data_IF_470614180867
#
_entry.id   IF_470614180867
#
_cell.length_a   1.000
_cell.length_b   1.000
_cell.length_c   1.000
_cell.angle_alpha   90.00
_cell.angle_beta   90.00
_cell.angle_gamma   90.00
#
_symmetry.space_group_name_H-M   'P 1'
#
loop_
_entity.id
_entity.type
_entity.pdbx_description
1 polymer ?
#
# COMPACT_ATOMS: atom_id res chain seq x y z
N UNK A 1 -42.82 9.38 2.21
CA UNK A 1 -41.13 9.94 3.69
C UNK A 1 -41.36 11.53 3.66
N UNK A 2 -42.41 12.07 4.55
CA UNK A 2 -42.39 13.66 5.40
C UNK A 2 -40.76 14.06 5.48
N UNK A 3 -40.32 14.16 4.50
CA UNK A 3 -38.76 15.17 4.85
C UNK A 3 -39.16 16.37 6.11
N UNK A 4 -39.29 16.94 6.96
CA UNK A 4 -39.42 18.01 7.46
C UNK A 4 -38.73 19.44 6.26
N UNK A 5 -39.59 20.28 6.16
CA UNK A 5 -39.75 21.28 5.47
C UNK A 5 -38.18 22.15 5.41
N UNK A 6 -38.15 22.19 6.22
CA UNK A 6 -36.79 23.23 7.16
C UNK A 6 -35.15 22.46 6.53
N UNK A 7 -35.61 21.27 6.77
CA UNK A 7 -34.16 19.78 6.58
C UNK A 7 -33.74 20.37 5.29
N UNK A 8 -35.06 20.20 4.01
CA UNK A 8 -34.81 20.35 2.49
C UNK A 8 -34.29 21.54 2.33
N UNK A 9 -34.35 22.51 2.90
CA UNK A 9 -33.86 24.25 2.66
C UNK A 9 -32.59 23.52 3.13
N UNK A 10 -32.14 23.39 3.96
CA UNK A 10 -30.77 23.29 4.51
C UNK A 10 -29.93 22.56 3.60
N UNK A 11 -30.63 20.68 2.95
CA UNK A 11 -29.88 20.35 2.18
C UNK A 11 -29.66 20.86 0.52
N UNK A 12 -30.48 21.84 0.03
CA UNK A 12 -30.53 22.47 -0.93
C UNK A 12 -29.73 23.14 -0.52
N UNK A 13 -29.44 24.09 0.40
CA UNK A 13 -28.55 25.07 0.20
C UNK A 13 -27.09 24.58 0.41
N UNK A 14 -26.70 23.96 1.15
CA UNK A 14 -25.48 23.03 0.61
C UNK A 14 -24.99 22.77 -0.53
N UNK A 15 -25.47 22.03 -1.03
CA UNK A 15 -25.84 21.61 -2.39
C UNK A 15 -25.73 22.76 -3.61
N UNK A 16 -26.40 23.81 -3.19
CA UNK A 16 -26.43 25.13 -4.14
C UNK A 16 -24.79 25.69 -3.24
N UNK A 17 -24.36 25.67 -2.30
CA UNK A 17 -22.95 26.06 -1.77
C UNK A 17 -21.69 24.93 -2.87
N UNK A 18 -22.33 24.05 -2.91
CA UNK A 18 -21.04 22.97 -3.61
C UNK A 18 -21.39 23.36 -5.21
N UNK A 19 -22.24 24.24 -6.11
CA UNK A 19 -22.43 24.77 -7.09
C UNK A 19 -23.69 23.37 -8.25
N UNK A 20 -23.97 22.34 -7.44
CA UNK A 20 -24.71 21.19 -8.05
C UNK A 20 -26.28 21.63 -7.98
N UNK A 21 -26.64 22.18 -7.45
CA UNK A 21 -27.56 22.88 -7.52
C UNK A 21 -27.59 24.48 -7.75
N UNK A 22 -28.99 24.97 -8.46
CA UNK A 22 -28.75 26.89 -8.52
C UNK A 22 -30.37 26.52 -8.35
N UNK A 23 -30.96 27.97 -7.83
CA UNK A 23 -32.12 28.54 -7.65
C UNK A 23 -32.39 29.83 -8.83
N UNK A 24 -34.00 29.89 -9.13
CA UNK A 24 -34.68 31.08 -9.55
C UNK A 24 -35.83 30.95 -8.44
N UNK A 25 -36.25 32.86 -8.23
CA UNK A 25 -36.64 33.09 -8.05
C UNK A 25 -38.00 32.91 -8.77
N UNK A 26 -39.10 32.67 -9.15
CA UNK A 26 -40.72 32.65 -9.73
C UNK A 26 -41.71 33.18 -8.73
N UNK A 27 -42.73 34.01 -9.17
CA UNK A 27 -43.84 34.54 -8.05
C UNK A 27 -43.22 34.72 -6.72
N UNK A 28 -41.91 35.04 -6.55
CA UNK A 28 -42.15 34.90 -4.84
C UNK A 28 -41.12 33.84 -4.22
N UNK A 29 -40.80 32.55 -4.78
CA UNK A 29 -40.79 31.57 -4.51
C UNK A 29 -39.36 31.13 -5.01
N UNK A 30 -38.46 30.52 -4.56
CA UNK A 30 -37.47 29.69 -5.30
C UNK A 30 -37.56 28.23 -5.21
N UNK A 31 -37.13 28.13 -6.78
CA UNK A 31 -37.42 26.93 -7.58
C UNK A 31 -36.11 26.65 -7.86
N UNK A 32 -35.60 25.58 -7.63
CA UNK A 32 -34.47 24.40 -7.90
C UNK A 32 -34.48 23.75 -8.28
N UNK A 33 -33.16 23.78 -9.36
CA UNK A 33 -32.74 23.01 -10.19
C UNK A 33 -31.64 22.62 -10.54
N UNK A 34 -31.18 20.88 -10.54
CA UNK A 34 -30.33 20.51 -10.56
C UNK A 34 -29.44 21.24 -11.65
N UNK A 35 -27.57 20.96 -11.50
CA UNK A 35 -26.65 21.55 -12.61
C UNK A 35 -26.62 20.20 -13.29
N UNK A 36 -25.72 20.74 -14.49
CA UNK A 36 -25.40 19.50 -15.54
C UNK A 36 -24.54 18.87 -14.84
N UNK A 37 -24.77 17.29 -15.08
CA UNK A 37 -23.98 16.31 -14.72
C UNK A 37 -22.47 16.64 -15.00
N UNK A 38 -21.74 17.62 -15.82
CA UNK A 38 -20.77 17.52 -15.91
C UNK A 38 -19.89 18.46 -14.63
N UNK A 39 -20.79 18.85 -14.40
CA UNK A 39 -20.45 20.02 -13.43
C UNK A 39 -19.60 19.22 -12.50
N UNK A 40 -20.02 18.24 -11.81
CA UNK A 40 -19.03 17.04 -10.99
C UNK A 40 -18.04 17.21 -11.39
N UNK A 41 -17.20 17.19 -12.81
CA UNK A 41 -16.44 17.05 -13.23
C UNK A 41 -15.61 17.96 -12.91
N UNK A 42 -15.95 19.27 -13.07
CA UNK A 42 -15.58 20.12 -13.04
C UNK A 42 -15.07 20.16 -11.12
N UNK A 43 -15.96 20.32 -10.37
CA UNK A 43 -15.55 19.74 -9.09
C UNK A 43 -14.61 19.31 -8.43
N UNK A 44 -14.27 17.75 -8.89
CA UNK A 44 -13.35 17.26 -9.20
C UNK A 44 -11.66 17.64 -9.70
N UNK A 45 -11.77 18.27 -10.52
CA UNK A 45 -10.36 19.28 -11.29
C UNK A 45 -9.99 20.35 -10.09
N UNK A 46 -11.02 21.08 -9.64
CA UNK A 46 -10.54 22.00 -9.20
C UNK A 46 -9.91 21.47 -7.54
N UNK A 47 -10.67 20.33 -7.03
CA UNK A 47 -10.02 19.93 -5.62
C UNK A 47 -8.57 18.98 -6.20
N UNK A 48 -8.27 18.78 -7.52
CA UNK A 48 -7.11 17.82 -7.81
C UNK A 48 -5.90 18.96 -8.27
N UNK A 49 -6.60 19.84 -8.80
CA UNK A 49 -5.63 21.41 -8.88
C UNK A 49 -4.96 21.70 -7.62
N UNK A 50 -6.13 21.89 -6.17
CA UNK A 50 -5.65 22.25 -4.86
C UNK A 50 -5.18 21.58 -4.34
N UNK A 51 -5.09 20.17 -4.51
CA UNK A 51 -4.06 19.13 -4.17
C UNK A 51 -2.54 19.20 -4.40
N UNK A 52 -2.61 19.02 -5.92
CA UNK A 52 -1.42 19.30 -6.87
C UNK A 52 -0.21 20.02 -6.38
N UNK A 53 -1.66 21.86 -6.18
CA UNK A 53 -0.28 23.07 -5.32
C UNK A 53 0.01 22.61 -4.19
N UNK A 54 -0.40 22.07 -3.19
CA UNK A 54 -0.40 21.52 -1.81
C UNK A 54 1.04 20.62 -1.47
N UNK A 55 0.27 19.71 -2.38
CA UNK A 55 1.25 18.25 -2.31
C UNK A 55 3.17 19.05 -2.02
N UNK A 56 3.39 20.21 -3.07
CA UNK A 56 4.97 20.21 -3.17
C UNK A 56 5.24 20.58 -1.40
N UNK A 57 4.93 21.55 -1.02
CA UNK A 57 4.74 22.00 0.51
C UNK A 57 4.52 20.96 1.46
N UNK A 58 3.38 20.05 1.28
CA UNK A 58 3.56 18.71 2.04
C UNK A 58 4.27 17.99 2.04
N UNK A 59 5.07 17.59 1.32
CA UNK A 59 6.36 16.75 0.79
C UNK A 59 7.23 17.46 1.56
N UNK A 60 7.32 18.64 1.67
CA UNK A 60 8.75 18.93 2.09
C UNK A 60 8.42 19.10 4.04
N UNK A 61 7.44 19.52 4.10
CA UNK A 61 7.10 19.33 5.64
C UNK A 61 7.17 17.54 6.11
N UNK A 62 6.49 16.61 5.40
CA UNK A 62 6.67 15.29 5.66
C UNK A 62 8.41 14.71 5.67
N UNK A 63 9.14 15.28 4.56
CA UNK A 63 10.82 14.94 4.09
C UNK A 63 11.38 15.81 5.49
N UNK A 64 10.79 16.47 6.24
CA UNK A 64 11.73 16.90 7.23
C UNK A 64 11.47 16.35 8.47
N UNK A 65 10.32 15.38 8.74
CA UNK A 65 10.35 14.59 9.73
C UNK A 65 10.83 13.44 9.35
N UNK A 66 10.99 12.79 8.27
CA UNK A 66 11.54 11.70 7.57
C UNK A 66 13.07 11.10 7.78
N UNK A 67 13.96 12.42 8.24
CA UNK A 67 15.02 11.72 8.60
C UNK A 67 15.44 11.52 9.93
N UNK A 68 13.88 11.30 10.42
CA UNK A 68 13.97 10.83 12.29
C UNK A 68 13.86 9.39 11.82
N UNK A 69 14.89 8.48 13.26
CA UNK A 69 13.94 6.84 12.65
C UNK A 69 12.60 7.01 13.26
N UNK A 70 12.16 5.88 12.84
CA UNK A 70 10.88 5.76 13.12
C UNK A 70 10.34 3.97 12.85
N UNK A 71 9.46 4.23 13.73
CA UNK A 71 8.49 2.57 13.92
C UNK A 71 7.05 3.38 13.87
N UNK A 72 6.13 2.18 13.16
CA UNK A 72 4.90 1.99 13.19
C UNK A 72 4.26 0.92 13.12
N UNK A 73 3.17 0.89 13.66
CA UNK A 73 2.05 -0.59 13.27
C UNK A 73 1.35 -0.26 12.44
N UNK A 74 1.63 -1.01 11.52
CA UNK A 74 0.34 -1.44 9.71
C UNK A 74 -0.38 -2.44 10.04
N UNK A 75 -1.31 -2.19 10.34
CA UNK A 75 -2.81 -2.95 9.76
C UNK A 75 -3.45 -2.76 8.87
N UNK A 76 -4.01 -4.35 8.95
CA UNK A 76 -5.17 -4.63 7.22
C UNK A 76 -4.74 -4.65 6.38
N UNK A 77 -5.59 -4.61 5.09
CA UNK A 77 -5.48 -5.01 3.67
C UNK A 77 -4.57 -3.83 2.92
N UNK A 78 -5.51 -2.69 3.81
CA UNK A 78 -5.10 -1.23 3.07
C UNK A 78 -3.74 -0.84 3.24
N UNK A 79 -3.07 -0.97 4.57
CA UNK A 79 -1.80 -1.06 5.31
C UNK A 79 -0.74 -2.01 4.48
N UNK A 80 -1.14 -3.11 4.08
CA UNK A 80 -0.28 -3.89 3.64
C UNK A 80 0.19 -3.47 1.80
N UNK A 81 -1.17 -3.14 1.12
CA UNK A 81 -0.85 -2.29 -0.19
C UNK A 81 0.27 -1.32 0.20
N UNK A 82 -0.38 -0.31 1.12
CA UNK A 82 0.78 1.20 1.31
C UNK A 82 1.75 0.64 1.40
N UNK A 83 2.90 -0.36 1.82
CA UNK A 83 4.00 -1.06 2.35
C UNK A 83 4.46 -1.62 0.67
N UNK A 84 3.46 -1.89 -0.13
CA UNK A 84 3.96 -2.89 -1.73
C UNK A 84 3.93 -1.59 -2.70
N UNK A 85 2.45 -0.37 -2.49
CA UNK A 85 2.83 1.18 -3.40
C UNK A 85 4.57 1.92 -2.76
N UNK A 86 4.53 1.78 -1.77
CA UNK A 86 6.13 2.23 -1.50
C UNK A 86 7.31 1.38 -1.51
N UNK A 87 7.19 0.04 -1.66
CA UNK A 87 8.34 -0.37 -2.27
C UNK A 87 8.57 -0.11 -3.80
N UNK A 88 7.15 -0.41 -4.98
CA UNK A 88 7.25 0.44 -6.34
C UNK A 88 7.56 1.88 -6.31
N UNK A 89 7.24 2.42 -5.31
CA UNK A 89 8.32 3.99 -5.18
C UNK A 89 9.10 4.30 -4.90
N UNK A 90 9.80 3.44 -3.74
CA UNK A 90 11.32 3.78 -3.75
C UNK A 90 12.36 2.34 -3.73
N UNK A 91 11.91 1.57 -3.95
CA UNK A 91 12.77 0.40 -3.81
C UNK A 91 13.62 0.55 -5.03
N UNK A 92 14.73 0.05 -5.27
CA UNK A 92 16.05 -0.40 -6.34
C UNK A 92 16.07 -2.08 -6.38
N UNK A 93 16.07 -2.40 -5.17
CA UNK A 93 16.11 -3.85 -4.56
C UNK A 93 15.36 -4.39 -3.34
N UNK A 94 14.59 -5.35 -2.87
CA UNK A 94 13.60 -5.97 -2.13
C UNK A 94 14.46 -6.88 -1.86
N UNK A 95 14.33 -7.17 -0.69
CA UNK A 95 14.88 -8.84 0.18
C UNK A 95 13.46 -8.88 0.88
N UNK A 96 13.74 -10.23 1.07
CA UNK A 96 12.39 -10.93 1.38
C UNK A 96 13.12 -12.52 2.65
N UNK A 97 12.53 -12.22 3.86
CA UNK A 97 13.33 -13.50 4.43
C UNK A 97 11.88 -14.46 4.94
N UNK A 98 11.91 -15.40 4.89
CA UNK A 98 10.93 -16.11 5.60
C UNK A 98 9.48 -16.02 5.16
N UNK A 99 9.32 -15.46 3.44
CA UNK A 99 8.02 -15.53 2.70
C UNK A 99 6.76 -16.87 3.18
N UNK A 100 5.74 -17.22 3.67
CA UNK A 100 5.24 -17.86 4.07
C UNK A 100 4.04 -18.54 2.70
N UNK A 101 4.46 -17.97 1.74
CA UNK A 101 3.42 -18.60 0.44
C UNK A 101 1.99 -17.86 0.84
N UNK A 102 1.45 -17.05 2.01
CA UNK A 102 0.21 -16.99 2.15
C UNK A 102 -0.20 -15.20 1.40
N UNK A 103 1.13 -14.71 1.00
CA UNK A 103 0.45 -13.36 0.44
C UNK A 103 -0.59 -13.14 -0.46
N UNK A 104 -0.20 -14.62 -1.37
CA UNK A 104 -1.46 -14.05 -2.71
C UNK A 104 -2.96 -14.93 -2.47
N UNK A 105 -3.13 -15.47 -1.32
CA UNK A 105 -4.39 -15.90 -0.85
C UNK A 105 -4.96 -14.59 -0.17
N UNK A 106 -4.18 -13.74 0.33
CA UNK A 106 -4.33 -12.75 1.09
C UNK A 106 -4.91 -11.75 0.11
N UNK A 107 -4.15 -11.61 -0.88
CA UNK A 107 -4.72 -10.17 -1.62
C UNK A 107 -4.64 -10.85 -2.86
N UNK A 108 -5.36 -11.92 -3.24
CA UNK A 108 -5.41 -12.53 -5.22
C UNK A 108 -5.47 -11.71 -5.69
N UNK A 109 -6.37 -10.55 -5.64
CA UNK A 109 -6.50 -9.37 -6.99
C UNK A 109 -4.81 -8.43 -7.22
N UNK A 110 -4.92 -7.83 -6.43
CA UNK A 110 -3.84 -7.09 -6.11
C UNK A 110 -2.53 -7.18 -6.08
N UNK A 111 -1.81 -8.52 -6.12
CA UNK A 111 -0.44 -8.99 -5.60
C UNK A 111 -0.05 -9.75 -7.01
N UNK A 112 -0.64 -10.35 -7.87
CA UNK A 112 -0.49 -10.43 -9.22
C UNK A 112 -0.47 -9.20 -10.42
N UNK A 113 -1.12 -8.30 -10.03
CA UNK A 113 -0.54 -6.79 -10.88
C UNK A 113 0.72 -5.86 -10.00
N UNK A 114 0.95 -6.05 -8.87
CA UNK A 114 2.17 -5.60 -8.37
C UNK A 114 3.41 -6.32 -8.56
N UNK A 115 3.32 -8.00 -8.46
CA UNK A 115 4.32 -8.39 -9.21
C UNK A 115 4.64 -8.05 -11.11
N UNK A 116 3.56 -7.84 -11.62
CA UNK A 116 4.19 -7.38 -12.56
C UNK A 116 4.49 -5.81 -13.17
N UNK A 117 3.76 -5.32 -12.23
CA UNK A 117 4.84 -3.85 -11.73
C UNK A 117 5.77 -3.65 -11.33
N UNK A 118 6.58 -4.46 -10.72
CA UNK A 118 7.50 -4.94 -10.00
C UNK A 118 8.66 -5.25 -10.64
N UNK A 119 8.47 -6.02 -12.10
CA UNK A 119 8.47 -6.59 -12.97
C UNK A 119 9.34 -5.42 -13.78
N UNK A 120 8.17 -4.68 -14.34
CA UNK A 120 8.32 -3.28 -15.53
C UNK A 120 9.27 -2.39 -14.52
N UNK A 121 9.09 -2.08 -13.37
CA UNK A 121 10.13 -1.30 -12.74
C UNK A 121 11.27 -1.79 -12.38
N UNK A 122 11.86 -3.12 -12.97
CA UNK A 122 13.21 -3.96 -12.67
C UNK A 122 13.61 -3.51 -11.24
N UNK A 123 12.83 -3.92 -10.35
CA UNK A 123 12.55 -3.86 -9.20
C UNK A 123 13.75 -5.02 -8.76
N UNK A 124 14.96 -5.42 -8.21
CA UNK A 124 15.60 -7.14 -8.14
C UNK A 124 15.27 -7.42 -6.71
N UNK A 125 14.61 -8.60 -7.04
CA UNK A 125 13.90 -9.24 -5.67
C UNK A 125 14.19 -10.19 -5.63
N UNK A 126 14.70 -10.65 -4.18
CA UNK A 126 15.74 -11.77 -3.64
C UNK A 126 14.27 -12.37 -2.17
N UNK A 127 14.09 -13.38 -2.65
CA UNK A 127 13.08 -13.96 -1.69
C UNK A 127 14.19 -15.56 -0.98
N UNK A 128 14.39 -15.47 0.68
CA UNK A 128 14.43 -16.78 1.20
C UNK A 128 13.16 -17.18 1.67
N UNK A 129 12.51 -18.41 0.99
CA UNK A 129 11.51 -19.24 1.42
C UNK A 129 11.96 -19.99 2.77
N UNK A 130 11.05 -20.29 3.63
CA UNK A 130 11.00 -22.19 4.33
C UNK A 130 10.75 -22.96 3.12
N UNK A 131 11.61 -24.19 3.23
CA UNK A 131 10.98 -25.25 2.09
C UNK A 131 9.69 -26.25 2.79
N UNK A 132 8.53 -25.30 2.15
CA UNK A 132 6.83 -26.03 2.51
C UNK A 132 6.83 -26.55 1.20
N UNK A 133 5.63 -26.96 1.13
CA UNK A 133 4.56 -27.88 -0.06
C UNK A 133 4.41 -26.23 -0.55
N UNK A 134 3.89 -25.35 -0.16
CA UNK A 134 2.89 -23.96 0.01
C UNK A 134 4.12 -23.37 -0.92
N UNK A 135 5.55 -23.49 -0.45
CA UNK A 135 6.24 -22.16 -0.68
C UNK A 135 7.07 -22.74 -1.81
N UNK A 136 7.18 -24.04 -2.67
CA UNK A 136 7.55 -24.56 -3.65
C UNK A 136 6.65 -24.19 -4.80
N UNK A 137 5.18 -24.06 -4.72
CA UNK A 137 4.26 -24.08 -5.38
C UNK A 137 4.32 -22.48 -5.72
N UNK A 138 4.51 -21.43 -4.98
CA UNK A 138 4.41 -20.27 -5.16
C UNK A 138 5.82 -19.75 -5.67
N UNK A 139 7.23 -20.39 -5.35
CA UNK A 139 8.27 -20.39 -6.31
C UNK A 139 7.96 -20.72 -8.09
N UNK A 140 7.26 -21.44 -8.41
CA UNK A 140 7.12 -21.45 -9.56
C UNK A 140 6.42 -20.46 -10.19
N UNK A 141 5.10 -19.88 -9.76
CA UNK A 141 4.63 -18.73 -9.58
C UNK A 141 5.31 -17.55 -9.80
N UNK A 142 6.15 -17.16 -8.73
CA UNK A 142 6.91 -15.91 -9.00
C UNK A 142 8.53 -16.45 -9.85
N UNK A 143 9.01 -17.24 -9.99
CA UNK A 143 9.91 -17.42 -11.10
C UNK A 143 9.58 -16.84 -12.48
N UNK A 144 8.75 -17.14 -12.41
CA UNK A 144 8.02 -16.62 -13.86
C UNK A 144 8.48 -15.14 -14.45
N UNK A 145 8.67 -14.29 -13.19
CA UNK A 145 8.99 -13.00 -13.34
C UNK A 145 10.46 -12.76 -13.21
N UNK A 146 11.23 -12.35 -14.29
CA UNK A 146 13.01 -12.12 -14.43
C UNK A 146 13.62 -11.58 -13.64
N UNK A 147 13.16 -10.61 -12.79
CA UNK A 147 13.89 -9.87 -11.54
C UNK A 147 13.35 -10.50 -10.18
N UNK A 148 12.88 -11.62 -9.82
CA UNK A 148 12.95 -12.30 -9.25
C UNK A 148 13.76 -13.79 -8.46
N UNK A 149 14.28 -13.48 -7.46
CA UNK A 149 15.51 -14.87 -7.38
C UNK A 149 15.32 -15.37 -6.07
N UNK A 150 15.01 -16.48 -6.15
CA UNK A 150 14.49 -17.55 -5.17
C UNK A 150 15.46 -18.44 -4.33
N UNK A 151 15.60 -18.85 -3.11
CA UNK A 151 16.47 -19.47 -2.94
C UNK A 151 15.99 -20.06 -1.36
N UNK A 152 16.04 -21.41 -0.47
CA UNK A 152 15.17 -22.08 0.66
C UNK A 152 16.63 -22.30 1.60
N UNK A 153 15.55 -21.40 2.86
CA UNK A 153 16.85 -21.63 4.33
C UNK A 153 17.03 -23.34 4.17
N UNK A 154 17.96 -23.13 5.09
CA UNK A 154 18.41 -24.82 5.37
C UNK A 154 17.37 -25.13 6.30
N UNK A 155 17.05 -26.30 5.97
CA UNK A 155 15.68 -27.17 6.94
C UNK A 155 15.64 -26.97 8.64
N UNK A 156 16.79 -26.41 8.96
CA UNK A 156 16.15 -26.82 10.49
C UNK A 156 16.26 -25.41 10.82
N UNK A 157 15.68 -23.74 10.57
CA UNK A 157 15.47 -22.93 10.18
C UNK A 157 13.87 -22.93 10.18
N UNK A 158 13.19 -22.76 11.78
CA UNK A 158 12.19 -22.40 11.72
C UNK A 158 11.40 -20.98 11.79
N UNK A 159 11.33 -20.74 10.98
CA UNK A 159 10.59 -18.99 10.58
C UNK A 159 9.57 -18.41 10.65
N UNK A 160 9.37 -17.72 12.26
CA UNK A 160 7.76 -17.36 12.49
C UNK A 160 7.67 -16.05 12.13
N UNK A 161 8.21 -15.54 11.75
CA UNK A 161 8.46 -13.99 11.04
C UNK A 161 8.87 -13.63 9.37
N UNK A 162 8.02 -12.98 8.97
CA UNK A 162 8.48 -13.05 7.64
C UNK A 162 9.43 -11.17 8.06
N UNK A 163 10.60 -11.20 7.21
CA UNK A 163 11.59 -9.88 7.18
C UNK A 163 11.93 -9.42 6.14
N UNK A 164 11.55 -8.42 5.44
CA UNK A 164 11.61 -7.67 4.40
C UNK A 164 11.93 -6.10 4.34
N UNK A 165 13.17 -6.07 3.85
CA UNK A 165 13.97 -4.85 3.54
C UNK A 165 14.35 -4.16 2.45
N UNK A 166 13.71 -2.97 1.75
CA UNK A 166 14.05 -2.41 0.80
C UNK A 166 14.35 -0.42 1.39
N UNK A 167 14.90 -0.16 0.05
CA UNK A 167 15.51 0.89 0.56
C UNK A 167 16.30 1.80 2.36
N UNK A 168 15.33 1.72 3.12
CA UNK A 168 15.98 2.03 4.43
C UNK A 168 15.16 1.43 5.42
N UNK A 169 14.15 0.94 4.68
CA UNK A 169 12.57 0.47 5.39
C UNK A 169 13.21 -1.44 5.87
N UNK A 170 12.47 -1.60 7.06
CA UNK A 170 12.30 -3.26 7.41
C UNK A 170 11.02 -2.97 7.72
N UNK A 171 10.59 -4.33 7.14
CA UNK A 171 9.10 -4.51 7.34
C UNK A 171 9.07 -5.93 8.65
N UNK A 172 8.60 -6.00 9.21
CA UNK A 172 8.56 -7.05 10.15
C UNK A 172 6.74 -8.04 10.05
N UNK A 173 6.42 -8.70 9.81
CA UNK A 173 5.38 -9.26 9.94
C UNK A 173 5.15 -10.93 10.54
N UNK A 174 4.67 -10.93 11.53
CA UNK A 174 5.03 -12.08 12.78
C UNK A 174 3.36 -13.08 11.60
N UNK A 175 4.08 -14.30 11.91
CA UNK A 175 3.55 -15.59 11.03
C UNK A 175 2.65 -16.23 12.31
N UNK A 176 1.39 -15.71 12.39
CA UNK A 176 0.35 -16.40 13.50
C UNK A 176 -0.30 -17.11 12.76
N UNK A 177 -0.18 -18.83 13.34
CA UNK A 177 -0.73 -19.25 12.82
C UNK A 177 -2.42 -19.37 13.17
N UNK A 178 -3.76 -20.13 12.63
CA UNK A 178 -5.01 -19.68 12.42
C UNK A 178 -5.59 -18.33 12.61
N UNK A 179 -4.74 -17.30 12.08
CA UNK A 179 -5.49 -15.85 12.08
C UNK A 179 -5.57 -15.77 10.58
N UNK A 180 -6.50 -15.64 9.80
CA UNK A 180 -6.74 -15.12 8.63
C UNK A 180 -6.72 -13.69 8.31
N UNK A 181 -7.46 -13.09 9.24
CA UNK A 181 -7.00 -11.52 9.47
C UNK A 181 -5.75 -11.39 8.79
N UNK A 182 -5.83 -9.89 8.36
CA UNK A 182 -4.07 -9.23 7.68
C UNK A 182 -3.17 -9.18 8.56
N UNK A 183 -2.24 -9.45 9.20
CA UNK A 183 -0.79 -9.81 9.73
C UNK A 183 -0.96 -8.15 10.22
N UNK A 184 -1.06 -7.50 11.61
CA UNK A 184 0.25 -6.52 12.08
C UNK A 184 1.58 -6.65 11.61
N UNK A 185 2.18 -5.85 10.67
CA UNK A 185 3.38 -5.55 10.47
C UNK A 185 3.88 -4.47 11.59
N UNK A 186 5.31 -4.49 11.62
CA UNK A 186 5.46 -3.35 11.87
C UNK A 186 7.01 -2.52 11.24
N UNK A 187 6.84 -1.81 10.98
CA UNK A 187 7.68 -0.36 9.45
C UNK A 187 8.52 0.07 10.42
N UNK A 188 9.99 -0.29 10.28
CA UNK A 188 11.13 0.66 10.87
C UNK A 188 11.58 1.19 10.10
N UNK A 189 11.84 2.80 9.74
CA UNK A 189 12.45 3.31 8.88
C UNK A 189 13.48 4.17 9.56
N UNK A 190 14.97 3.48 8.86
CA UNK A 190 16.19 3.25 9.43
C UNK A 190 17.40 3.00 8.72
N UNK A 191 18.48 3.68 8.40
CA UNK A 191 19.31 3.81 7.31
C UNK A 191 20.10 2.41 8.08
N UNK A 192 20.47 2.50 9.36
CA UNK A 192 21.11 1.72 10.16
C UNK A 192 20.58 0.03 10.53
N UNK A 193 18.88 0.39 10.72
CA UNK A 193 18.86 -1.03 10.97
C UNK A 193 18.86 -1.87 9.88
N UNK A 194 17.93 -1.55 8.60
CA UNK A 194 17.92 -1.57 7.55
C UNK A 194 19.19 -2.43 6.57
N UNK A 195 20.40 -1.46 6.88
CA UNK A 195 21.29 -2.19 6.66
C UNK A 195 22.06 -2.66 7.00
N UNK A 196 22.02 -3.54 8.48
CA UNK A 196 22.26 -4.32 9.78
C UNK A 196 21.44 -6.05 9.03
N UNK A 197 20.14 -5.69 8.64
CA UNK A 197 19.42 -6.86 8.33
C UNK A 197 19.65 -7.33 6.80
N UNK A 198 20.52 -6.32 6.03
CA UNK A 198 20.75 -6.51 4.61
C UNK A 198 22.11 -7.42 4.82
N UNK A 199 22.88 -7.32 5.80
CA UNK A 199 24.05 -8.17 6.25
C UNK A 199 23.41 -9.16 6.51
N UNK A 200 22.57 -9.50 7.17
CA UNK A 200 22.25 -10.99 7.93
C UNK A 200 21.56 -11.63 6.33
N UNK A 201 21.06 -11.34 5.86
CA UNK A 201 20.30 -11.46 4.69
C UNK A 201 20.93 -11.84 3.67
N UNK A 202 22.13 -11.58 3.34
CA UNK A 202 23.24 -11.61 2.46
C UNK A 202 24.19 -12.85 2.76
N UNK A 203 24.31 -13.16 4.07
CA UNK A 203 24.99 -14.17 5.08
C UNK A 203 23.65 -15.74 4.85
N UNK A 204 22.68 -15.28 5.27
CA UNK A 204 21.97 -16.10 4.68
C UNK A 204 21.56 -16.92 3.41
N UNK A 205 21.57 -15.82 2.39
CA UNK A 205 21.76 -16.13 1.06
C UNK A 205 22.75 -16.85 0.71
N UNK A 206 23.96 -16.64 0.73
CA UNK A 206 25.11 -17.81 0.96
C UNK A 206 25.21 -18.71 1.06
N UNK A 207 24.56 -19.20 2.15
CA UNK A 207 24.38 -20.55 2.50
C UNK A 207 23.33 -21.12 2.36
N UNK A 208 22.07 -20.79 1.58
CA UNK A 208 20.71 -21.14 1.00
C UNK A 208 20.75 -21.90 -0.20
N UNK A 209 19.75 -22.98 -0.32
CA UNK A 209 20.20 -23.53 -1.64
C UNK A 209 19.26 -23.21 -2.46
N UNK A 210 19.23 -23.19 -3.97
CA UNK A 210 18.51 -23.24 -5.06
C UNK A 210 17.39 -23.83 -5.01
#
# INVERSE_FOLDING_TARGET
TAIESSKIYDVLERLEHKGVVTHIIMNGKKHFKAAKPDKLFYLIKEKEYLIENMLPQLNLLYNKVAEEEDAEIVKGKQGAKNIYEDILNTAKDWDILGGSGKGITTLPYYLPQFYKRLENKKISTRILFVDTEETRIQRQELTKHKNIQIKFLPKKIQNLLILSVYANKLIIVPIIPNIEEMPLAIQITSKTTSQGFKQYFNWLWKISKK
#
